data_IF_917961556605
#
_entry.id   IF_917961556605
#
_cell.length_a   1.000
_cell.length_b   1.000
_cell.length_c   1.000
_cell.angle_alpha   90.00
_cell.angle_beta   90.00
_cell.angle_gamma   90.00
#
_symmetry.space_group_name_H-M   'P 1'
#
loop_
_entity.id
_entity.type
_entity.pdbx_description
1 polymer ?
#
# COMPACT_ATOMS: atom_id res chain seq x y z
N UNK A 1 2.75 -15.24 34.88
CA UNK A 1 3.31 -14.72 33.47
C UNK A 1 4.45 -15.43 32.70
N UNK A 2 4.05 -16.07 31.82
CA UNK A 2 5.14 -16.69 31.61
C UNK A 2 5.80 -16.11 30.21
N UNK A 3 7.42 -16.06 30.27
CA UNK A 3 8.54 -15.58 30.17
C UNK A 3 8.48 -16.44 28.57
N UNK A 4 7.94 -15.49 27.81
CA UNK A 4 8.83 -15.52 26.25
C UNK A 4 9.94 -15.67 25.63
N UNK A 5 10.77 -16.48 25.44
CA UNK A 5 12.33 -15.93 25.08
C UNK A 5 12.20 -15.88 23.82
N UNK A 6 12.22 -14.34 23.60
CA UNK A 6 12.09 -14.16 22.24
C UNK A 6 13.52 -13.68 21.73
N UNK A 7 14.53 -13.57 22.60
CA UNK A 7 16.39 -13.75 22.14
C UNK A 7 16.33 -15.18 21.88
N UNK A 8 16.41 -16.16 22.69
CA UNK A 8 16.24 -17.57 21.83
C UNK A 8 16.53 -17.91 20.15
N UNK A 9 15.16 -17.17 19.83
CA UNK A 9 14.65 -17.41 18.37
C UNK A 9 15.46 -16.21 17.51
N UNK A 10 15.74 -15.00 17.92
CA UNK A 10 16.62 -14.03 17.17
C UNK A 10 17.18 -14.24 15.67
N UNK A 11 17.63 -15.37 15.70
CA UNK A 11 18.29 -15.84 14.28
C UNK A 11 17.04 -16.30 13.42
N UNK A 12 16.65 -16.70 13.68
CA UNK A 12 15.05 -17.44 13.05
C UNK A 12 14.23 -16.09 12.68
N UNK A 13 14.05 -15.49 13.37
CA UNK A 13 13.11 -13.94 12.96
C UNK A 13 13.81 -13.62 12.13
N UNK A 14 15.25 -13.02 12.57
CA UNK A 14 16.16 -12.58 11.43
C UNK A 14 15.80 -13.29 10.14
N UNK A 15 16.54 -14.55 9.66
CA UNK A 15 16.27 -14.86 8.74
C UNK A 15 15.51 -14.93 7.74
N UNK A 16 14.25 -14.67 8.53
CA UNK A 16 12.77 -14.62 7.81
C UNK A 16 12.51 -13.56 7.63
N UNK A 17 12.76 -12.07 7.80
CA UNK A 17 12.48 -10.64 7.78
C UNK A 17 13.89 -10.89 6.89
N UNK A 18 14.81 -11.06 6.84
CA UNK A 18 15.67 -10.83 5.93
C UNK A 18 14.95 -11.54 4.52
N UNK A 19 15.45 -12.71 4.26
CA UNK A 19 14.06 -13.43 3.07
C UNK A 19 13.13 -12.49 2.83
N UNK A 20 12.28 -12.46 3.47
CA UNK A 20 11.41 -11.16 3.07
C UNK A 20 11.01 -9.52 2.13
N UNK A 21 12.50 -9.20 3.15
CA UNK A 21 12.98 -7.93 2.59
C UNK A 21 13.85 -8.14 1.07
N UNK A 22 14.55 -9.60 0.95
CA UNK A 22 15.07 -9.82 -0.58
C UNK A 22 13.79 -9.80 -1.52
N UNK A 23 12.83 -10.69 -1.30
CA UNK A 23 11.88 -10.68 -1.61
C UNK A 23 11.15 -9.62 -2.34
N UNK A 24 10.93 -8.70 -1.35
CA UNK A 24 10.06 -7.10 -1.61
C UNK A 24 11.59 -6.49 -2.48
N UNK A 25 12.56 -6.49 -2.50
CA UNK A 25 13.13 -6.00 -3.43
C UNK A 25 13.29 -6.67 -4.83
N UNK A 26 13.67 -7.88 -4.58
CA UNK A 26 13.35 -8.59 -6.34
C UNK A 26 11.92 -7.94 -6.57
N UNK A 27 10.55 -8.47 -5.83
CA UNK A 27 9.43 -7.69 -6.51
C UNK A 27 9.33 -5.86 -6.95
N UNK A 28 10.11 -5.54 -6.28
CA UNK A 28 9.71 -3.84 -6.62
C UNK A 28 11.17 -3.62 -7.93
N UNK A 29 11.79 -3.98 -8.04
CA UNK A 29 12.98 -4.05 -9.29
C UNK A 29 12.15 -4.63 -10.61
N UNK A 30 11.83 -5.69 -10.69
CA UNK A 30 11.20 -6.75 -11.41
C UNK A 30 9.84 -5.97 -11.80
N UNK A 31 9.16 -6.01 -11.00
CA UNK A 31 7.31 -5.59 -11.19
C UNK A 31 7.38 -4.04 -11.47
N UNK A 32 7.99 -3.33 -10.48
CA UNK A 32 7.40 -2.25 -10.00
C UNK A 32 6.70 -1.79 -9.30
N UNK A 33 5.75 -0.94 -9.59
CA UNK A 33 4.71 0.18 -8.88
C UNK A 33 3.46 0.27 -9.87
N UNK A 34 2.40 -0.10 -9.12
CA UNK A 34 0.84 0.17 -10.07
C UNK A 34 0.58 1.32 -9.21
N UNK A 35 1.36 2.78 -9.59
CA UNK A 35 0.58 3.93 -8.96
C UNK A 35 -0.66 4.42 -9.72
N UNK A 36 -1.76 4.97 -8.87
CA UNK A 36 -2.85 5.61 -8.78
C UNK A 36 -3.13 7.03 -9.54
N UNK A 37 -3.79 7.09 -10.67
CA UNK A 37 -4.52 8.04 -11.32
C UNK A 37 -4.00 9.51 -10.84
N UNK A 38 -3.94 9.36 -9.43
CA UNK A 38 -3.55 10.80 -8.60
C UNK A 38 -2.15 11.14 -8.64
N UNK A 39 -1.20 10.04 -9.30
CA UNK A 39 0.11 10.28 -9.31
C UNK A 39 0.54 10.02 -10.52
N UNK A 40 -0.55 9.08 -11.79
CA UNK A 40 0.00 9.41 -13.53
C UNK A 40 -0.54 9.83 -14.17
N UNK A 41 -1.95 10.72 -13.48
CA UNK A 41 -2.76 11.45 -14.60
C UNK A 41 -4.00 9.93 -15.00
N UNK A 42 -5.45 10.43 -15.69
CA UNK A 42 -5.67 9.50 -16.28
C UNK A 42 -7.27 9.61 -15.37
N UNK A 43 -8.17 8.32 -15.85
CA UNK A 43 -9.07 7.90 -15.54
C UNK A 43 -8.74 6.50 -14.56
N UNK A 44 -9.65 6.48 -13.69
CA UNK A 44 -10.17 5.55 -12.64
C UNK A 44 -11.73 5.06 -12.60
N UNK A 45 -12.31 3.56 -12.83
CA UNK A 45 -13.43 3.49 -12.93
C UNK A 45 -13.41 2.75 -12.32
N UNK A 46 -14.53 2.55 -10.80
CA UNK A 46 -14.76 1.45 -9.91
C UNK A 46 -15.88 0.82 -9.91
N UNK A 47 -16.23 -0.32 -10.35
CA UNK A 47 -16.87 -1.29 -10.60
C UNK A 47 -17.46 -2.13 -9.89
N UNK A 48 -18.67 -2.14 -9.45
CA UNK A 48 -19.01 -3.33 -8.14
C UNK A 48 -19.65 -4.34 -8.60
N UNK A 49 -19.31 -5.41 -8.65
CA UNK A 49 -20.21 -6.66 -9.33
C UNK A 49 -20.87 -7.60 -8.18
N UNK A 50 -22.32 -7.70 -8.12
CA UNK A 50 -22.92 -8.94 -7.15
C UNK A 50 -22.80 -10.32 -7.76
N UNK A 51 -21.60 -10.86 -7.88
CA UNK A 51 -21.22 -11.87 -7.94
C UNK A 51 -19.75 -12.47 -6.93
N UNK A 52 -19.89 -13.66 -6.74
CA UNK A 52 -19.15 -14.41 -6.10
C UNK A 52 -18.05 -15.13 -6.79
N UNK A 53 -18.62 -15.60 -8.06
CA UNK A 53 -17.47 -16.14 -8.71
C UNK A 53 -16.66 -15.20 -9.84
N UNK A 54 -17.32 -13.73 -10.47
CA UNK A 54 -17.12 -12.75 -11.24
C UNK A 54 -15.26 -12.29 -11.23
N UNK A 55 -14.28 -12.55 -11.85
CA UNK A 55 -13.12 -12.25 -12.55
C UNK A 55 -12.51 -11.34 -12.71
N UNK A 56 -11.46 -10.58 -12.75
CA UNK A 56 -10.70 -9.73 -13.49
C UNK A 56 -10.97 -10.21 -15.13
N UNK A 57 -10.40 -11.20 -15.25
CA UNK A 57 -10.74 -12.21 -16.77
C UNK A 57 -12.03 -11.37 -17.17
N UNK A 58 -13.13 -11.84 -16.76
CA UNK A 58 -14.46 -11.15 -17.04
C UNK A 58 -14.72 -10.15 -17.18
N UNK A 59 -14.20 -9.13 -16.23
CA UNK A 59 -13.88 -7.54 -16.70
C UNK A 59 -13.18 -7.48 -18.08
N UNK A 60 -12.20 -7.45 -18.05
CA UNK A 60 -11.09 -7.71 -19.53
C UNK A 60 -12.03 -8.20 -20.86
N UNK A 61 -12.18 -9.23 -20.21
CA UNK A 61 -13.35 -9.89 -21.74
C UNK A 61 -14.36 -8.31 -22.14
N UNK A 62 -15.14 -7.67 -21.16
CA UNK A 62 -15.75 -6.73 -21.11
C UNK A 62 -15.21 -5.24 -21.70
N UNK A 63 -14.21 -5.16 -21.24
CA UNK A 63 -13.11 -3.68 -21.30
C UNK A 63 -12.50 -3.81 -22.47
N UNK A 64 -12.18 -4.89 -23.39
CA UNK A 64 -11.67 -4.74 -24.66
C UNK A 64 -12.48 -4.46 -25.67
N UNK A 65 -14.02 -5.18 -25.42
CA UNK A 65 -15.09 -4.83 -26.23
C UNK A 65 -15.07 -3.18 -26.49
N UNK A 66 -14.37 -2.31 -25.40
CA UNK A 66 -14.92 -0.68 -25.62
C UNK A 66 -13.49 0.14 -26.73
N UNK A 67 -14.39 1.37 -27.49
CA UNK A 67 -12.39 0.92 -28.41
C UNK A 67 -12.03 2.14 -27.66
N UNK A 68 -10.16 2.18 -28.21
CA UNK A 68 -9.73 3.07 -27.85
C UNK A 68 -8.82 2.36 -26.66
N UNK A 69 -8.06 3.30 -25.83
CA UNK A 69 -7.15 3.07 -24.63
C UNK A 69 -7.03 2.06 -23.67
N UNK A 70 -8.69 1.75 -23.55
CA UNK A 70 -9.20 0.35 -22.58
C UNK A 70 -8.37 -0.85 -22.95
N UNK A 71 -7.80 -1.49 -24.42
CA UNK A 71 -7.14 -2.08 -24.22
C UNK A 71 -5.99 -2.51 -23.52
N UNK A 72 -5.15 -0.79 -22.98
CA UNK A 72 -4.22 -0.93 -22.18
C UNK A 72 -4.71 -0.62 -20.92
N UNK A 73 -6.11 -0.83 -20.19
CA UNK A 73 -6.50 -0.45 -18.83
C UNK A 73 -6.02 -1.39 -18.17
N UNK A 74 -5.64 -1.39 -16.93
CA UNK A 74 -5.27 -1.74 -16.04
C UNK A 74 -6.24 -2.64 -14.92
N UNK A 75 -6.52 -3.59 -14.74
CA UNK A 75 -7.91 -4.05 -13.96
C UNK A 75 -7.39 -5.03 -12.83
N UNK A 76 -7.63 -4.30 -11.79
CA UNK A 76 -7.33 -4.67 -10.43
C UNK A 76 -8.96 -4.83 -9.62
N UNK A 77 -8.51 -6.48 -8.39
CA UNK A 77 -10.22 -6.40 -8.22
C UNK A 77 -9.38 -5.75 -6.92
N UNK A 78 -10.55 -5.01 -5.73
CA UNK A 78 -10.08 -4.54 -4.45
C UNK A 78 -11.58 -4.75 -3.83
N UNK A 79 -10.76 -4.97 -2.25
CA UNK A 79 -12.08 -5.08 -1.67
C UNK A 79 -11.47 -4.51 -0.42
N UNK A 80 -12.77 -3.96 -0.20
CA UNK A 80 -13.39 -2.73 0.82
C UNK A 80 -13.52 -3.68 2.45
N UNK A 81 -12.87 -3.34 3.51
CA UNK A 81 -13.42 -3.71 4.61
C UNK A 81 -14.77 -3.77 4.60
N UNK A 82 -15.67 -4.85 4.97
CA UNK A 82 -16.51 -4.75 5.20
C UNK A 82 -17.48 -4.79 3.97
N UNK A 83 -17.13 -5.43 2.71
CA UNK A 83 -18.08 -5.59 1.92
C UNK A 83 -18.52 -6.90 1.93
N UNK A 84 -19.76 -7.24 1.47
CA UNK A 84 -20.42 -8.80 1.92
C UNK A 84 -19.36 -9.39 0.80
N UNK A 85 -19.83 -10.67 0.96
CA UNK A 85 -19.00 -12.01 0.40
C UNK A 85 -19.48 -12.26 -1.11
N UNK A 86 -20.59 -11.58 -1.23
CA UNK A 86 -21.59 -11.86 -2.58
C UNK A 86 -21.01 -10.02 -3.74
N UNK A 87 -20.34 -9.30 -3.26
CA UNK A 87 -20.38 -8.42 -3.95
C UNK A 87 -18.56 -8.02 -4.00
N UNK A 88 -17.77 -7.89 -5.36
CA UNK A 88 -16.86 -8.00 -6.18
C UNK A 88 -16.59 -6.57 -5.99
N UNK A 89 -15.88 -5.89 -6.07
CA UNK A 89 -14.94 -4.95 -7.26
C UNK A 89 -13.97 -4.19 -7.63
N UNK A 90 -13.73 -3.61 -8.86
CA UNK A 90 -13.01 -4.05 -9.94
C UNK A 90 -12.40 -2.56 -9.87
N UNK A 91 -11.01 -2.21 -9.61
CA UNK A 91 -10.58 -0.67 -10.09
C UNK A 91 -10.04 -1.15 -11.83
N UNK A 92 -10.70 -0.08 -12.86
CA UNK A 92 -10.34 -0.38 -14.20
C UNK A 92 -9.47 0.91 -14.23
N UNK A 93 -8.03 0.83 -14.45
CA UNK A 93 -7.26 2.02 -14.72
C UNK A 93 -6.63 3.18 -16.34
N UNK A 94 -7.39 3.64 -16.59
CA UNK A 94 -7.54 4.23 -18.03
C UNK A 94 -5.73 5.69 -17.87
N UNK A 95 -4.91 5.56 -19.23
CA UNK A 95 -4.21 7.09 -18.72
C UNK A 95 -5.24 8.37 -19.27
N UNK A 96 -5.73 7.94 -20.20
CA UNK A 96 -6.73 8.95 -21.09
C UNK A 96 -7.72 9.53 -20.25
N UNK A 97 -8.44 10.62 -20.55
CA UNK A 97 -9.63 11.55 -19.23
C UNK A 97 -10.66 11.66 -20.63
N UNK A 98 -12.14 11.70 -20.13
CA UNK A 98 -13.34 11.79 -21.05
C UNK A 98 -14.20 12.95 -20.55
N UNK A 99 -15.06 13.45 -21.82
CA UNK A 99 -15.72 14.47 -21.45
C UNK A 99 -17.00 13.55 -20.76
N UNK A 100 -17.55 14.61 -19.75
CA UNK A 100 -18.63 14.05 -19.13
C UNK A 100 -19.73 13.09 -19.97
N UNK A 101 -20.34 13.66 -21.10
CA UNK A 101 -20.85 13.05 -22.07
C UNK A 101 -20.75 11.36 -22.48
N UNK A 102 -19.07 11.37 -22.40
CA UNK A 102 -18.02 9.98 -22.84
C UNK A 102 -18.44 9.23 -21.56
N UNK A 103 -17.97 9.92 -20.37
CA UNK A 103 -18.40 9.26 -19.10
C UNK A 103 -19.40 8.24 -19.22
N UNK A 104 -20.85 9.35 -19.14
CA UNK A 104 -22.02 8.29 -18.96
C UNK A 104 -22.26 7.52 -20.39
N UNK A 105 -22.08 7.47 -21.34
CA UNK A 105 -21.60 6.88 -22.34
C UNK A 105 -21.13 5.31 -21.60
N UNK A 106 -19.69 5.21 -21.48
CA UNK A 106 -18.69 3.93 -20.94
C UNK A 106 -19.32 3.57 -19.64
N UNK A 107 -20.22 4.22 -19.07
CA UNK A 107 -20.56 3.55 -17.95
C UNK A 107 -21.91 2.90 -18.26
N UNK A 108 -22.86 3.58 -19.05
CA UNK A 108 -23.82 2.22 -19.76
C UNK A 108 -23.65 1.08 -20.27
N UNK A 109 -22.32 1.78 -21.25
CA UNK A 109 -21.88 0.16 -21.72
C UNK A 109 -21.52 -0.90 -21.31
N UNK A 110 -20.27 -0.23 -19.89
CA UNK A 110 -20.05 -1.19 -18.99
C UNK A 110 -20.95 -1.53 -18.20
N UNK A 111 -22.24 -1.38 -17.80
CA UNK A 111 -23.48 -1.99 -16.74
C UNK A 111 -23.98 -2.84 -17.93
N UNK A 112 -24.47 -2.65 -18.80
CA UNK A 112 -25.28 -3.16 -20.00
C UNK A 112 -24.39 -4.60 -20.10
N UNK A 113 -23.22 -4.45 -20.80
CA UNK A 113 -22.30 -5.88 -20.99
C UNK A 113 -21.98 -6.17 -20.10
N UNK A 114 -22.07 -6.34 -18.84
CA UNK A 114 -21.84 -7.66 -17.83
C UNK A 114 -23.35 -7.55 -17.19
N UNK A 115 -24.28 -6.73 -17.26
CA UNK A 115 -25.43 -7.40 -17.38
C UNK A 115 -25.81 -8.68 -18.10
N UNK A 116 -25.25 -8.68 -19.54
CA UNK A 116 -25.17 -9.51 -20.85
C UNK A 116 -24.69 -11.00 -20.28
N UNK A 117 -23.97 -10.12 -19.82
CA UNK A 117 -23.26 -11.69 -18.92
C UNK A 117 -23.78 -12.02 -17.71
N UNK A 118 -25.27 -11.98 -17.16
CA UNK A 118 -25.76 -12.40 -16.15
C UNK A 118 -25.78 -11.55 -14.94
N UNK A 119 -25.17 -10.81 -14.84
CA UNK A 119 -24.31 -10.50 -13.16
C UNK A 119 -25.04 -8.97 -13.19
N UNK A 120 -25.47 -8.45 -12.03
CA UNK A 120 -25.51 -7.21 -11.61
C UNK A 120 -24.44 -6.46 -11.05
N UNK A 121 -24.41 -5.31 -12.09
CA UNK A 121 -23.28 -4.55 -12.33
C UNK A 121 -23.47 -2.89 -11.85
N UNK A 122 -22.30 -1.74 -11.24
CA UNK A 122 -22.94 -0.83 -11.09
C UNK A 122 -21.57 0.04 -10.68
N UNK A 123 -21.48 1.08 -12.00
CA UNK A 123 -19.92 1.86 -11.51
C UNK A 123 -20.33 2.95 -10.93
N UNK A 124 -19.29 2.73 -9.65
CA UNK A 124 -19.85 3.29 -8.31
C UNK A 124 -19.24 4.69 -8.33
N UNK A 125 -17.82 4.64 -9.29
CA UNK A 125 -17.31 5.74 -9.06
C UNK A 125 -16.59 6.00 -10.44
N UNK A 126 -16.47 7.35 -11.17
CA UNK A 126 -15.48 7.58 -12.15
C UNK A 126 -14.55 8.44 -11.90
N UNK A 127 -13.31 8.77 -11.36
CA UNK A 127 -12.60 9.88 -11.19
C UNK A 127 -11.89 10.00 -12.08
N UNK A 128 -11.07 11.09 -11.85
CA UNK A 128 -10.52 11.41 -12.91
C UNK A 128 -8.88 12.17 -12.51
N UNK A 129 -8.15 12.52 -12.94
CA UNK A 129 -6.87 13.22 -12.65
C UNK A 129 -6.17 13.44 -13.90
N UNK A 130 -6.53 15.09 -13.66
CA UNK A 130 -5.81 16.06 -14.96
C UNK A 130 -4.13 15.68 -14.62
N UNK A 131 -3.43 15.82 -16.11
CA UNK A 131 -1.94 15.80 -15.62
C UNK A 131 -1.39 16.82 -15.05
N UNK A 132 -1.64 17.97 -15.28
CA UNK A 132 -1.14 18.73 -14.06
C UNK A 132 -0.82 18.56 -12.75
N UNK A 133 -2.64 18.08 -12.83
CA UNK A 133 -3.07 17.95 -10.98
C UNK A 133 -2.52 16.63 -10.34
N UNK A 134 -2.18 15.49 -11.05
CA UNK A 134 -1.34 14.50 -10.71
C UNK A 134 0.12 14.83 -10.44
N UNK A 135 0.73 15.75 -11.43
CA UNK A 135 2.12 16.24 -11.09
C UNK A 135 2.26 17.10 -9.81
N UNK A 136 1.03 17.32 -9.57
CA UNK A 136 1.24 18.71 -8.45
C UNK A 136 1.25 17.62 -6.93
N UNK A 137 0.22 16.50 -6.99
CA UNK A 137 0.27 15.82 -6.29
C UNK A 137 1.07 14.57 -5.79
N UNK A 138 1.81 14.35 -6.53
CA UNK A 138 2.70 13.35 -6.52
C UNK A 138 4.24 14.48 -6.15
N UNK A 139 4.38 15.75 -6.65
CA UNK A 139 5.33 16.07 -5.57
C UNK A 139 5.33 16.77 -4.36
N UNK A 140 3.93 17.09 -3.87
CA UNK A 140 3.52 17.40 -2.65
C UNK A 140 3.56 15.97 -1.96
N UNK A 141 3.36 15.11 -2.64
CA UNK A 141 3.38 13.97 -1.99
C UNK A 141 4.84 13.44 -1.40
N UNK A 142 5.60 13.49 -2.48
CA UNK A 142 7.39 13.27 -2.53
C UNK A 142 8.16 14.32 -1.20
N UNK A 143 7.61 15.74 -0.99
CA UNK A 143 8.08 16.49 -0.51
C UNK A 143 7.30 16.10 0.85
N UNK A 144 6.36 15.44 1.29
CA UNK A 144 5.70 15.38 2.29
C UNK A 144 6.54 13.77 3.07
N UNK A 145 6.75 12.67 2.30
CA UNK A 145 7.50 11.78 2.76
C UNK A 145 9.02 12.14 3.32
N UNK A 146 9.58 12.95 2.33
CA UNK A 146 10.90 13.67 2.75
C UNK A 146 11.15 14.22 3.98
N UNK A 147 10.03 15.25 4.22
CA UNK A 147 9.66 16.18 5.62
C UNK A 147 9.55 14.99 6.86
N UNK A 148 8.63 13.82 6.52
CA UNK A 148 8.38 13.28 7.53
C UNK A 148 9.74 12.43 7.90
N UNK A 149 10.30 11.73 7.17
CA UNK A 149 11.29 11.36 7.59
C UNK A 149 12.22 12.01 8.37
N UNK A 150 12.82 13.44 7.74
CA UNK A 150 13.86 13.95 8.47
C UNK A 150 13.32 14.76 9.57
N UNK A 151 12.05 14.37 9.80
CA UNK A 151 11.30 15.20 11.11
C UNK A 151 11.80 13.90 12.31
N UNK A 152 11.29 12.63 11.70
CA UNK A 152 11.45 11.30 12.35
C UNK A 152 13.02 11.28 13.06
N UNK A 153 13.58 10.99 11.96
CA UNK A 153 15.80 10.85 12.09
C UNK A 153 16.01 12.24 13.04
N UNK A 154 15.62 13.51 13.14
CA UNK A 154 15.71 14.63 14.20
C UNK A 154 14.76 13.91 15.46
N UNK A 155 14.21 13.77 15.65
CA UNK A 155 13.24 13.59 17.01
C UNK A 155 13.87 12.11 17.92
N UNK A 156 13.96 11.34 16.59
CA UNK A 156 14.88 9.90 17.06
C UNK A 156 16.27 10.27 17.56
N UNK A 157 17.24 10.86 17.07
CA UNK A 157 18.21 11.23 17.38
C UNK A 157 18.75 12.65 18.38
N UNK A 158 17.47 13.38 18.79
CA UNK A 158 17.67 14.15 20.10
C UNK A 158 17.11 13.19 21.14
N UNK A 159 16.20 12.20 20.88
CA UNK A 159 15.66 11.39 21.68
C UNK A 159 16.47 10.41 22.74
N UNK A 160 17.09 9.90 22.15
CA UNK A 160 17.85 8.51 21.60
C UNK A 160 19.25 8.35 21.47
N UNK A 161 20.27 7.91 22.85
CA UNK A 161 21.42 7.68 21.92
C UNK A 161 21.96 7.19 20.52
N UNK A 162 22.81 7.54 19.94
CA UNK A 162 23.04 6.90 18.68
C UNK A 162 22.61 6.10 17.87
N UNK A 163 23.19 4.93 19.16
CA UNK A 163 22.95 3.32 18.47
C UNK A 163 21.72 2.94 18.57
N UNK A 164 20.64 3.33 19.40
CA UNK A 164 19.30 3.10 19.34
C UNK A 164 18.76 4.17 18.06
N UNK A 165 19.09 5.17 18.19
CA UNK A 165 18.60 5.91 16.82
C UNK A 165 18.54 5.27 15.79
N UNK A 166 20.46 4.80 15.11
CA UNK A 166 20.25 3.64 14.24
C UNK A 166 19.61 2.37 14.03
N UNK A 167 19.41 1.52 14.77
CA UNK A 167 18.13 0.60 14.93
C UNK A 167 16.97 0.68 14.42
N UNK A 168 16.65 1.98 15.36
CA UNK A 168 15.01 2.34 14.59
C UNK A 168 15.21 2.62 13.18
N UNK A 169 15.94 3.81 12.63
CA UNK A 169 15.66 3.76 11.22
C UNK A 169 15.87 2.85 10.33
N UNK A 170 16.62 1.53 10.59
CA UNK A 170 16.79 0.24 10.46
C UNK A 170 15.71 -0.64 10.19
N UNK A 171 15.20 -0.77 11.71
CA UNK A 171 13.90 -1.09 11.46
C UNK A 171 12.34 -0.96 10.81
N UNK A 172 12.31 0.61 10.82
CA UNK A 172 11.82 1.14 9.92
C UNK A 172 12.19 1.37 8.30
N UNK A 173 12.78 1.84 8.03
CA UNK A 173 13.37 1.37 6.93
C UNK A 173 12.98 -0.07 6.27
N UNK A 174 13.29 -1.08 7.08
CA UNK A 174 12.95 -2.43 6.82
C UNK A 174 11.17 -2.71 6.69
N UNK A 175 10.53 -1.96 7.93
CA UNK A 175 8.90 -2.54 7.41
C UNK A 175 8.69 -1.46 6.50
N UNK A 176 8.97 -0.34 5.86
CA UNK A 176 8.41 0.41 4.85
C UNK A 176 8.76 -0.22 3.58
N UNK A 177 10.40 -1.35 3.43
CA UNK A 177 10.38 -1.87 2.22
C UNK A 177 9.88 -3.17 2.23
N UNK A 178 9.20 -3.71 3.33
CA UNK A 178 8.74 -4.83 3.41
C UNK A 178 7.18 -4.55 2.55
N UNK A 179 6.60 -3.52 3.35
CA UNK A 179 5.22 -3.00 2.60
C UNK A 179 4.93 -2.49 1.74
N UNK A 180 6.46 -1.96 0.71
CA UNK A 180 6.27 -1.37 -0.63
C UNK A 180 6.14 -3.04 -1.52
N UNK A 181 7.37 -3.67 -1.36
CA UNK A 181 7.33 -5.09 -1.61
C UNK A 181 6.21 -5.88 -1.61
N UNK A 182 5.17 -5.68 -0.87
CA UNK A 182 4.25 -6.52 -0.54
C UNK A 182 2.97 -5.57 -1.91
N UNK A 183 3.08 -4.32 -2.06
CA UNK A 183 2.04 -3.27 -3.11
C UNK A 183 2.61 -4.15 -4.39
N UNK A 184 4.29 -3.80 -4.36
CA UNK A 184 4.95 -4.57 -5.80
C UNK A 184 4.32 -5.96 -6.18
N UNK A 185 4.38 -6.74 -5.04
CA UNK A 185 4.25 -8.09 -5.08
C UNK A 185 2.57 -8.90 -5.74
N UNK A 186 1.87 -7.87 -5.14
CA UNK A 186 0.47 -8.36 -5.13
C UNK A 186 -0.14 -7.22 -6.49
N UNK A 187 0.56 -6.28 -6.87
CA UNK A 187 0.17 -5.07 -7.84
C UNK A 187 -1.41 -4.24 -7.27
N UNK A 188 -1.18 -4.31 -6.07
CA UNK A 188 -2.13 -2.88 -5.44
C UNK A 188 -1.91 -1.61 -5.65
N UNK A 189 -2.77 -1.05 -5.87
CA UNK A 189 -2.49 0.41 -6.25
C UNK A 189 -1.78 1.50 -5.25
N UNK A 190 -0.44 1.81 -5.76
CA UNK A 190 -0.37 2.84 -4.43
C UNK A 190 -0.68 4.46 -5.13
N UNK A 191 -2.06 4.70 -4.23
CA UNK A 191 -2.82 5.89 -4.48
C UNK A 191 -2.59 6.57 -3.62
N UNK A 192 -3.43 7.58 -3.17
CA UNK A 192 -3.07 8.73 -2.12
C UNK A 192 -3.47 7.88 -0.75
N UNK A 193 -4.07 7.45 -0.47
CA UNK A 193 -4.60 6.74 1.23
C UNK A 193 -4.08 5.61 1.01
N UNK A 194 -3.08 4.89 0.14
CA UNK A 194 -1.76 4.42 0.50
C UNK A 194 -0.82 4.96 0.75
N UNK A 195 -0.45 5.97 0.39
CA UNK A 195 0.53 6.72 1.11
C UNK A 195 0.49 7.16 2.77
N UNK A 196 -1.04 7.64 2.62
CA UNK A 196 -0.93 7.78 3.58
C UNK A 196 -1.24 7.00 4.64
N UNK A 197 -1.76 5.60 4.87
CA UNK A 197 -1.37 4.05 5.45
C UNK A 197 -0.20 3.81 5.73
N UNK A 198 0.72 4.22 5.00
CA UNK A 198 2.33 4.21 5.00
C UNK A 198 2.92 4.82 6.03
N UNK A 199 2.45 6.30 6.14
CA UNK A 199 2.76 7.13 6.91
C UNK A 199 2.33 6.61 8.27
N UNK A 200 0.93 6.14 8.55
CA UNK A 200 0.39 6.28 9.81
C UNK A 200 1.15 4.82 10.01
N UNK A 201 1.57 3.88 9.54
CA UNK A 201 2.87 2.35 9.85
C UNK A 201 3.96 2.94 10.04
N UNK A 202 4.60 4.15 9.61
CA UNK A 202 5.42 4.26 10.27
C UNK A 202 5.58 5.08 11.20
N UNK A 203 4.37 5.96 11.53
CA UNK A 203 4.15 6.35 13.09
C UNK A 203 4.23 5.28 13.92
N UNK A 204 3.12 4.24 13.48
CA UNK A 204 2.93 3.06 14.73
C UNK A 204 4.32 2.14 14.91
N UNK A 205 5.23 1.72 13.91
CA UNK A 205 6.69 1.08 13.97
C UNK A 205 7.38 1.69 15.13
N UNK A 206 7.56 3.36 14.67
CA UNK A 206 8.21 3.93 15.68
C UNK A 206 7.96 4.14 16.85
N UNK A 207 6.59 4.31 17.40
CA UNK A 207 6.35 4.45 18.84
C UNK A 207 6.12 3.09 19.52
N UNK A 208 6.14 1.95 18.90
CA UNK A 208 6.39 0.55 19.59
C UNK A 208 7.90 0.23 19.87
N UNK A 209 8.53 0.94 18.86
CA UNK A 209 10.28 0.96 19.11
C UNK A 209 10.59 1.85 20.25
N UNK A 210 10.16 3.02 20.67
CA UNK A 210 10.53 4.27 21.59
C UNK A 210 9.95 3.18 22.27
N UNK A 211 8.99 2.79 22.68
CA UNK A 211 8.08 2.37 24.07
C UNK A 211 9.82 1.40 24.47
N UNK A 212 9.94 -0.20 23.27
CA UNK A 212 10.34 -0.71 24.15
C UNK A 212 12.11 -0.49 24.35
N UNK A 213 12.39 0.48 23.42
CA UNK A 213 14.07 1.39 24.25
C UNK A 213 13.68 2.04 25.35
N UNK A 214 12.85 2.84 25.35
CA UNK A 214 12.74 3.48 27.25
C UNK A 214 12.69 2.18 27.99
N UNK A 215 11.89 0.92 27.58
CA UNK A 215 12.04 0.07 28.71
C UNK A 215 13.20 -0.92 28.69
N UNK A 216 13.86 -1.27 27.75
CA UNK A 216 15.61 -1.48 27.37
C UNK A 216 16.08 -0.70 28.51
N UNK A 217 16.19 0.73 28.25
CA UNK A 217 16.72 1.43 29.25
C UNK A 217 16.51 1.98 30.47
N UNK A 218 15.04 1.85 31.24
CA UNK A 218 14.81 2.01 32.43
C UNK A 218 15.64 0.60 33.27
N UNK A 219 15.46 -0.88 32.32
CA UNK A 219 15.87 -2.53 32.92
C UNK A 219 17.42 -2.03 32.84
N UNK A 220 17.86 -1.56 32.03
CA UNK A 220 19.71 -1.90 32.21
C UNK A 220 20.24 -0.71 33.17
N UNK A 221 18.88 0.39 33.75
CA UNK A 221 19.38 0.75 34.93
C UNK A 221 19.10 0.43 36.23
N UNK A 222 18.28 -0.63 36.39
CA UNK A 222 17.64 -1.08 37.42
C UNK A 222 18.50 -2.53 37.47
N UNK A 223 19.12 -3.49 36.65
CA UNK A 223 19.61 -4.18 36.79
C UNK A 223 21.30 -4.29 36.53
N UNK A 224 22.12 -3.11 36.66
CA UNK A 224 23.02 -2.68 36.69
C UNK A 224 24.31 -3.80 37.00
N UNK A 225 24.95 -4.31 36.15
CA UNK A 225 25.88 -5.78 36.33
C UNK A 225 25.95 -7.00 36.14
N UNK A 226 24.60 -7.33 35.41
CA UNK A 226 23.70 -8.26 35.71
C UNK A 226 23.80 -8.53 33.98
N UNK A 227 23.97 -10.02 33.15
CA UNK A 227 23.95 -10.19 31.66
C UNK A 227 22.32 -9.99 31.41
N UNK A 228 22.75 -8.75 30.15
CA UNK A 228 21.49 -8.02 29.31
C UNK A 228 20.69 -9.08 28.45
N UNK A 229 21.19 -10.63 28.55
CA UNK A 229 20.80 -11.27 27.89
C UNK A 229 19.75 -12.35 28.49
N UNK A 230 20.03 -11.73 29.95
CA UNK A 230 19.29 -12.80 30.86
C UNK A 230 17.89 -12.07 31.74
N UNK A 231 18.02 -10.42 31.51
CA UNK A 231 17.17 -9.46 31.49
C UNK A 231 15.78 -9.67 30.73
#
# INVERSE_FOLDING_TARGET
MKMMEFVKHRRIFIAISLALAAVSLISMLTKGFNFGVEFTGGSEIILRVESDHFTESDVRQVVDLLPGDFAMARITQIRSVGDPANIRKFSITLTSTFETDIKNEIKQKLEQAISDMGVKAQVVSFNEAGGYAAEEVRRLTWRAIVIAIAAILIYVTMRFSFVFGLGAIIALAHDVLITLGLFSLTGYELNVPAVAALLTLIGYSLNDTIVVYDRIRENMKKFRGKDIKRL
#
